data_IF_136137317635
#
_entry.id   IF_136137317635
#
_cell.length_a   1.000
_cell.length_b   1.000
_cell.length_c   1.000
_cell.angle_alpha   90.00
_cell.angle_beta   90.00
_cell.angle_gamma   90.00
#
_symmetry.space_group_name_H-M   'P 1'
#
loop_
_entity.id
_entity.type
_entity.pdbx_description
1 polymer ?
#
# COMPACT_ATOMS: atom_id res chain seq x y z
N UNK A 1 2.79 -3.61 12.61
CA UNK A 1 3.31 -3.18 11.28
C UNK A 1 3.38 -3.24 10.24
N UNK A 2 2.97 -2.90 8.68
CA UNK A 2 2.04 -3.74 7.52
C UNK A 2 3.65 -3.72 7.01
N UNK A 3 3.23 -4.72 5.72
CA UNK A 3 4.35 -5.02 4.97
C UNK A 3 3.81 -4.79 3.41
N UNK A 4 4.19 -4.01 2.45
CA UNK A 4 3.56 -3.37 1.02
C UNK A 4 4.44 -4.10 -0.01
N UNK A 5 4.12 -4.50 -1.11
CA UNK A 5 4.99 -4.87 -2.63
C UNK A 5 4.79 -3.63 -3.83
N UNK A 6 4.94 -3.54 -3.86
CA UNK A 6 4.64 -3.19 -5.52
C UNK A 6 6.06 -3.46 -6.48
N UNK A 7 5.80 -3.71 -7.48
CA UNK A 7 6.06 -4.16 -8.61
C UNK A 7 5.85 -3.65 -10.36
N UNK A 8 6.63 -2.99 -11.16
CA UNK A 8 6.14 -2.38 -11.93
C UNK A 8 6.82 -2.81 -13.35
N UNK A 9 6.80 -3.30 -14.42
CA UNK A 9 6.65 -3.76 -15.33
C UNK A 9 6.00 -3.55 -16.67
N UNK A 10 6.94 -3.81 -17.71
CA UNK A 10 6.03 -3.39 -18.75
C UNK A 10 4.34 -3.53 -19.29
N UNK A 11 4.21 -4.85 -18.85
CA UNK A 11 2.85 -5.96 -19.15
C UNK A 11 2.30 -5.34 -17.82
N UNK A 12 2.58 -4.37 -16.87
CA UNK A 12 1.40 -3.90 -16.01
C UNK A 12 2.48 -3.55 -14.70
N UNK A 13 0.99 -3.27 -13.47
CA UNK A 13 1.77 -2.89 -12.06
C UNK A 13 0.99 -4.27 -11.21
N UNK A 14 1.58 -5.06 -10.18
CA UNK A 14 1.52 -5.50 -9.36
C UNK A 14 1.61 -4.93 -8.01
N UNK A 15 0.18 -4.87 -7.08
CA UNK A 15 0.47 -4.72 -5.75
C UNK A 15 0.24 -5.57 -4.33
N UNK A 16 0.89 -6.13 -3.85
CA UNK A 16 0.12 -6.42 -2.55
C UNK A 16 0.78 -6.21 -1.36
N UNK A 17 -0.05 -6.41 -0.45
CA UNK A 17 -0.36 -5.93 0.91
C UNK A 17 -0.80 -7.21 2.31
N UNK A 18 -0.33 -7.22 3.28
CA UNK A 18 -0.47 -8.12 4.13
C UNK A 18 -1.90 -6.96 4.96
N UNK A 19 -2.46 -8.06 5.81
CA UNK A 19 -3.85 -7.34 6.62
C UNK A 19 -3.94 -7.36 7.98
N UNK A 20 -3.04 -7.79 8.56
CA UNK A 20 -2.22 -7.34 9.97
C UNK A 20 -2.22 -6.01 10.72
N UNK A 21 -2.81 -5.92 11.28
CA UNK A 21 -3.21 -4.32 12.26
C UNK A 21 -3.30 -5.12 13.57
N UNK A 22 -2.30 -4.29 14.46
CA UNK A 22 -2.06 -4.26 16.23
C UNK A 22 -3.34 -2.87 16.58
N UNK A 23 -3.47 -3.35 17.41
CA UNK A 23 -4.54 -1.86 18.04
C UNK A 23 -4.44 -2.32 19.78
N UNK A 24 -4.02 -0.74 20.22
CA UNK A 24 -3.55 -0.73 21.40
C UNK A 24 -4.59 -0.43 21.93
N UNK A 25 -5.30 -0.82 23.22
CA UNK A 25 -6.44 -0.16 24.22
C UNK A 25 -5.96 0.84 25.06
N UNK A 26 -6.20 1.52 25.35
CA UNK A 26 -5.60 2.59 26.98
C UNK A 26 -4.97 1.98 27.88
N UNK A 27 -5.17 0.21 28.26
CA UNK A 27 -4.48 -0.60 29.24
C UNK A 27 -3.59 -1.18 28.55
N UNK A 28 -2.81 -0.94 27.62
CA UNK A 28 -1.72 -1.91 26.65
C UNK A 28 -2.28 -2.23 26.56
N UNK A 29 -3.36 -3.20 26.37
CA UNK A 29 -3.78 -4.32 25.60
C UNK A 29 -3.74 -4.49 24.35
N UNK A 30 -2.75 -5.20 23.57
CA UNK A 30 -2.43 -5.40 22.32
C UNK A 30 -3.62 -6.23 21.49
N UNK A 31 -5.11 -6.07 20.49
CA UNK A 31 -5.65 -6.68 20.29
C UNK A 31 -5.12 -7.04 18.42
N UNK A 32 -5.39 -8.16 17.71
CA UNK A 32 -4.84 -7.96 16.52
C UNK A 32 -6.50 -7.94 15.77
N UNK A 33 -6.25 -7.52 15.05
CA UNK A 33 -7.03 -7.30 13.62
C UNK A 33 -6.91 -7.73 12.34
N UNK A 34 -7.57 -7.51 11.91
CA UNK A 34 -7.39 -8.04 10.20
C UNK A 34 -8.27 -6.56 9.09
N UNK A 35 -7.57 -5.52 8.69
CA UNK A 35 -7.86 -4.80 7.43
C UNK A 35 -7.13 -4.45 6.37
N UNK A 36 -8.34 -4.15 5.72
CA UNK A 36 -7.54 -4.14 3.66
C UNK A 36 -6.49 -2.66 4.06
N UNK A 37 -5.65 -3.13 3.59
CA UNK A 37 -4.50 -2.01 3.12
C UNK A 37 -4.28 -1.48 1.61
N UNK A 38 -5.00 -2.50 0.54
CA UNK A 38 -4.87 -2.47 -0.74
C UNK A 38 -6.34 -2.85 -1.31
N UNK A 39 -6.47 -1.16 -2.06
CA UNK A 39 -8.16 -0.76 -2.64
C UNK A 39 -8.01 -0.63 -4.23
N UNK A 40 -8.75 -0.82 -4.55
CA UNK A 40 -9.52 -0.34 -6.18
C UNK A 40 -9.36 0.83 -6.41
N UNK A 41 -8.84 2.36 -7.01
CA UNK A 41 -9.16 3.19 -7.47
C UNK A 41 -10.25 3.21 -9.08
N UNK A 42 -11.16 2.68 -8.97
CA UNK A 42 -12.07 2.86 -10.43
C UNK A 42 -11.38 0.62 -11.06
N UNK A 43 -11.31 1.34 -12.10
CA UNK A 43 -10.37 0.38 -12.98
C UNK A 43 -9.06 0.33 -13.56
N UNK A 44 -8.94 1.83 -13.10
CA UNK A 44 -7.32 2.51 -13.57
C UNK A 44 -6.25 2.66 -12.92
N UNK A 45 -6.53 2.34 -11.47
CA UNK A 45 -5.80 2.71 -10.25
C UNK A 45 -5.91 1.32 -9.28
N UNK A 46 -5.00 1.45 -8.73
CA UNK A 46 -4.59 1.11 -7.14
C UNK A 46 -4.27 1.97 -6.22
N UNK A 47 -4.54 1.65 -5.08
CA UNK A 47 -3.67 2.24 -3.67
C UNK A 47 -3.54 1.47 -2.57
N UNK A 48 -2.80 1.38 -2.07
CA UNK A 48 -1.88 0.58 -0.63
C UNK A 48 -1.47 1.91 0.11
N UNK A 49 -1.48 1.13 1.34
CA UNK A 49 -1.42 2.07 2.62
C UNK A 49 -1.19 0.83 3.81
N UNK A 50 0.09 2.09 4.49
CA UNK A 50 0.55 1.55 5.72
C UNK A 50 1.35 2.35 6.93
N UNK A 51 1.62 2.20 7.93
CA UNK A 51 2.04 2.75 8.91
C UNK A 51 1.22 3.09 9.95
N UNK A 52 0.61 4.37 9.77
CA UNK A 52 -0.35 4.55 10.82
C UNK A 52 -2.17 4.30 10.06
N UNK A 53 -2.72 3.67 11.17
CA UNK A 53 -4.18 3.49 10.69
C UNK A 53 -4.74 4.23 10.07
N UNK A 54 -4.64 5.62 10.32
CA UNK A 54 -5.17 6.49 9.56
C UNK A 54 -5.43 6.51 7.92
N UNK A 55 -4.46 6.02 7.42
CA UNK A 55 -4.66 5.99 5.92
C UNK A 55 -5.77 4.48 5.05
N UNK A 56 -6.21 3.63 6.07
CA UNK A 56 -6.92 2.42 5.90
C UNK A 56 -8.69 3.46 5.11
N UNK A 57 -8.70 4.05 6.56
CA UNK A 57 -9.98 4.90 6.19
C UNK A 57 -10.10 5.69 5.12
N UNK A 58 -8.88 6.65 4.66
CA UNK A 58 -9.12 7.55 3.80
C UNK A 58 -9.28 6.74 2.27
N UNK A 59 -8.25 5.76 2.24
CA UNK A 59 -8.01 4.62 1.40
C UNK A 59 -9.73 4.13 0.63
N UNK A 60 -10.24 3.37 1.79
CA UNK A 60 -11.66 3.07 1.65
C UNK A 60 -12.63 3.96 1.28
N UNK A 61 -12.61 4.85 1.39
CA UNK A 61 -13.44 6.27 1.19
C UNK A 61 -13.39 6.44 -0.38
N UNK A 62 -11.70 6.55 -0.87
CA UNK A 62 -11.50 7.08 -2.11
C UNK A 62 -11.96 5.82 -2.63
N UNK A 63 -11.46 4.91 -2.55
CA UNK A 63 -12.02 3.30 -3.37
C UNK A 63 -13.75 3.67 -3.69
N UNK A 64 -14.24 4.12 -2.54
CA UNK A 64 -15.65 3.91 -3.12
C UNK A 64 -16.03 4.98 -3.59
N UNK A 65 -15.70 6.41 -3.85
CA UNK A 65 -15.70 7.51 -4.63
C UNK A 65 -15.61 7.45 -6.12
N UNK A 66 -13.74 6.95 -6.41
CA UNK A 66 -13.75 6.51 -7.48
C UNK A 66 -14.49 5.18 -8.49
N UNK A 67 -15.26 4.53 -7.74
CA UNK A 67 -15.89 3.33 -8.21
C UNK A 67 -17.08 4.04 -8.79
N UNK A 68 -17.77 4.92 -8.00
CA UNK A 68 -18.96 5.56 -8.49
C UNK A 68 -18.48 6.81 -9.46
N UNK A 69 -17.29 7.44 -9.39
CA UNK A 69 -16.64 8.19 -9.65
C UNK A 69 -15.71 8.52 -10.77
N UNK A 70 -15.71 7.60 -11.62
CA UNK A 70 -14.10 7.24 -12.52
C UNK A 70 -13.84 7.98 -13.09
N UNK A 71 -12.27 8.99 -13.05
CA UNK A 71 -11.71 9.55 -13.76
C UNK A 71 -10.42 8.89 -14.31
N UNK A 72 -9.51 9.54 -15.06
CA UNK A 72 -8.09 9.05 -15.53
C UNK A 72 -7.40 9.02 -14.33
N UNK A 73 -6.37 8.11 -14.37
CA UNK A 73 -5.40 7.96 -13.15
C UNK A 73 -4.56 9.40 -12.89
N UNK A 74 -4.21 10.16 -14.13
CA UNK A 74 -3.46 11.52 -13.32
C UNK A 74 -4.61 12.34 -12.51
N UNK A 75 -5.31 12.64 -12.98
CA UNK A 75 -6.47 13.22 -12.16
C UNK A 75 -6.70 12.57 -10.47
N UNK A 76 -7.29 11.31 -10.61
CA UNK A 76 -7.09 10.86 -9.63
C UNK A 76 -5.88 10.56 -8.81
N UNK A 77 -4.98 10.31 -9.12
CA UNK A 77 -3.55 10.45 -8.40
C UNK A 77 -3.48 11.88 -7.77
N UNK A 78 -3.66 12.87 -8.73
CA UNK A 78 -3.89 14.50 -8.07
C UNK A 78 -4.84 14.78 -6.57
N UNK A 79 -6.04 13.72 -6.70
CA UNK A 79 -7.16 14.06 -5.71
C UNK A 79 -6.86 13.02 -4.93
N UNK A 80 -6.42 12.09 -5.18
CA UNK A 80 -5.86 11.07 -3.68
C UNK A 80 -4.89 11.83 -3.26
N UNK A 81 -3.64 12.36 -3.41
CA UNK A 81 -2.40 13.17 -2.43
C UNK A 81 -3.26 14.49 -1.89
N UNK A 82 -4.03 15.00 -2.11
CA UNK A 82 -4.76 16.59 -1.54
C UNK A 82 -5.66 15.86 -0.91
N UNK A 83 -6.19 14.96 -1.14
CA UNK A 83 -7.42 14.21 0.22
C UNK A 83 -6.73 13.44 0.97
N UNK A 84 -5.98 12.87 0.97
CA UNK A 84 -4.57 12.58 2.12
C UNK A 84 -3.75 13.21 2.92
N UNK A 85 -3.48 14.24 2.05
CA UNK A 85 -2.44 15.45 3.17
C UNK A 85 -3.82 16.19 4.08
N UNK A 86 -4.75 16.48 3.53
CA UNK A 86 -5.77 16.94 3.88
C UNK A 86 -6.74 16.45 5.50
N UNK A 87 -6.86 15.13 5.20
CA UNK A 87 -7.38 14.63 6.15
C UNK A 87 -6.36 13.94 7.11
N UNK A 88 -4.89 13.50 6.88
CA UNK A 88 -4.05 13.71 7.52
C UNK A 88 -3.35 15.04 8.93
N UNK A 89 -3.87 15.99 8.34
CA UNK A 89 -3.95 17.38 8.89
C UNK A 89 -4.73 17.46 9.84
N UNK A 90 -6.11 16.75 9.03
CA UNK A 90 -7.48 17.14 9.77
C UNK A 90 -6.99 15.83 11.20
N UNK A 91 -6.72 14.98 10.96
CA UNK A 91 -6.10 13.87 11.53
C UNK A 91 -5.33 14.34 13.11
N UNK A 92 -3.95 14.73 12.89
CA UNK A 92 -3.21 15.34 13.41
C UNK A 92 -3.35 16.50 14.40
N UNK A 93 -4.72 17.43 13.86
CA UNK A 93 -5.05 18.77 14.42
C UNK A 93 -6.17 17.96 15.71
N UNK A 94 -6.71 16.81 15.71
CA UNK A 94 -7.62 16.66 16.46
C UNK A 94 -7.01 15.42 17.45
N UNK A 95 -6.18 15.14 17.36
CA UNK A 95 -5.50 14.14 18.33
C UNK A 95 -4.19 14.90 18.51
N UNK A 96 -4.02 16.21 18.33
CA UNK A 96 -2.97 17.02 18.87
C UNK A 96 -2.41 17.15 20.49
N UNK A 97 -3.17 16.75 21.37
CA UNK A 97 -3.23 16.85 22.53
C UNK A 97 -2.43 15.33 23.14
N UNK A 98 -2.74 13.91 22.47
CA UNK A 98 -2.84 12.84 22.70
C UNK A 98 -1.49 12.56 21.92
N UNK A 99 -1.18 12.80 20.63
CA UNK A 99 0.34 12.72 20.00
C UNK A 99 1.68 13.20 20.92
N UNK A 100 1.10 14.83 21.35
CA UNK A 100 2.26 15.27 22.53
C UNK A 100 1.80 14.73 23.32
N UNK A 101 1.51 13.60 24.47
CA UNK A 101 1.65 13.04 25.23
C UNK A 101 2.44 11.93 25.09
N UNK A 102 2.17 11.49 23.68
CA UNK A 102 2.79 9.61 23.15
C UNK A 102 3.35 10.04 21.74
N UNK A 103 4.70 10.70 22.06
CA UNK A 103 5.27 11.18 20.84
C UNK A 103 5.68 9.78 20.13
N UNK A 104 6.02 8.62 21.26
CA UNK A 104 6.47 7.43 20.98
C UNK A 104 5.42 6.86 19.43
N UNK A 105 4.04 6.91 19.79
CA UNK A 105 2.83 6.83 18.73
C UNK A 105 2.89 7.44 17.54
N UNK A 106 4.02 8.56 17.28
CA UNK A 106 4.25 9.31 15.88
C UNK A 106 4.52 7.92 14.75
N UNK A 107 3.72 7.13 14.37
CA UNK A 107 4.28 6.01 13.07
C UNK A 107 4.44 7.14 11.46
N UNK A 108 5.05 6.31 11.02
CA UNK A 108 5.55 6.60 9.47
C UNK A 108 3.97 6.39 8.88
N UNK A 109 3.45 7.03 8.02
CA UNK A 109 2.32 7.34 7.26
C UNK A 109 2.63 6.97 5.86
N UNK A 110 2.24 6.10 5.09
CA UNK A 110 2.95 5.74 3.54
C UNK A 110 1.74 5.62 2.81
N UNK A 111 1.50 6.02 1.53
CA UNK A 111 0.80 5.52 0.60
C UNK A 111 1.65 4.66 -0.98
N UNK A 112 0.86 3.96 -1.79
CA UNK A 112 1.43 3.46 -2.72
C UNK A 112 0.45 3.37 -3.29
N UNK A 113 0.73 4.43 -4.93
CA UNK A 113 -0.18 4.62 -6.08
C UNK A 113 0.33 4.14 -7.16
N UNK A 114 -0.83 2.93 -7.93
CA UNK A 114 -0.13 2.68 -9.21
C UNK A 114 -1.37 2.87 -10.27
N UNK A 115 -1.05 2.73 -11.18
CA UNK A 115 -2.33 3.17 -12.47
C UNK A 115 -2.05 2.85 -13.87
N UNK A 116 -2.67 3.00 -14.98
CA UNK A 116 -2.58 3.04 -16.37
C UNK A 116 -2.39 4.41 -16.68
N UNK A 117 -2.00 4.91 -17.59
CA UNK A 117 -1.69 6.29 -18.13
C UNK A 117 -2.19 6.46 -19.45
N UNK A 118 -2.95 7.18 -19.98
CA UNK A 118 -3.90 7.57 -21.49
C UNK A 118 -2.81 6.91 -22.06
N UNK A 119 -1.49 6.61 -22.82
CA UNK A 119 -0.72 6.12 -23.81
C UNK A 119 -0.60 4.72 -23.52
N UNK A 120 -1.54 4.28 -22.50
CA UNK A 120 -1.16 2.77 -22.11
C UNK A 120 0.02 2.42 -21.16
N UNK A 121 0.34 3.23 -20.99
CA UNK A 121 2.12 3.21 -20.03
C UNK A 121 1.39 3.27 -18.53
N UNK A 122 2.34 1.87 -17.71
CA UNK A 122 1.63 2.05 -16.55
C UNK A 122 3.06 3.05 -15.12
N UNK A 123 1.84 3.36 -14.14
CA UNK A 123 3.29 4.50 -13.17
C UNK A 123 2.64 3.63 -12.11
N UNK A 124 4.12 3.82 -11.47
CA UNK A 124 3.75 3.91 -9.67
C UNK A 124 4.34 5.30 -8.70
N UNK A 125 4.11 5.61 -7.69
CA UNK A 125 4.30 6.35 -6.79
C UNK A 125 4.45 6.02 -5.50
N UNK A 126 5.21 6.32 -4.59
CA UNK A 126 5.36 5.90 -3.31
C UNK A 126 5.47 7.26 -2.73
N UNK A 127 4.93 8.07 -1.55
CA UNK A 127 4.54 8.59 -0.79
C UNK A 127 4.59 8.38 0.78
N UNK A 128 5.43 9.33 1.30
CA UNK A 128 5.40 9.14 2.59
C UNK A 128 5.51 10.35 3.57
N UNK A 129 4.80 10.56 4.87
CA UNK A 129 4.96 11.83 6.08
C UNK A 129 5.79 10.72 6.70
N UNK A 130 6.73 10.70 7.28
CA UNK A 130 8.47 10.68 7.79
C UNK A 130 8.42 10.78 9.34
N UNK A 131 7.51 12.60 10.07
CA UNK A 131 7.49 13.26 10.84
C UNK A 131 6.26 13.81 10.97
N UNK A 132 5.70 13.93 12.36
CA UNK A 132 4.56 14.94 12.83
C UNK A 132 4.82 16.06 12.08
N UNK A 133 3.50 16.82 11.60
CA UNK A 133 3.20 18.13 10.40
C UNK A 133 3.61 18.00 9.02
N UNK A 134 4.75 16.76 9.16
CA UNK A 134 4.99 16.64 7.67
C UNK A 134 4.24 16.34 6.39
N UNK A 135 4.08 17.04 5.45
CA UNK A 135 3.15 16.66 4.48
C UNK A 135 3.88 15.75 3.49
N UNK A 136 2.90 14.94 3.14
CA UNK A 136 3.17 13.25 2.01
C UNK A 136 4.47 14.29 1.23
N UNK A 137 5.29 13.27 0.66
CA UNK A 137 6.43 14.14 -0.16
C UNK A 137 6.48 12.42 -0.94
N UNK A 138 7.19 12.33 -2.21
CA UNK A 138 7.29 11.85 -3.44
C UNK A 138 8.73 11.26 -2.97
N UNK A 139 8.55 10.03 -2.81
CA UNK A 139 9.86 9.28 -2.15
C UNK A 139 10.29 8.48 -3.70
N UNK A 140 11.63 8.71 -4.25
CA UNK A 140 12.25 7.69 -5.23
C UNK A 140 12.23 6.58 -5.36
N UNK A 141 11.21 5.86 -6.10
CA UNK A 141 11.28 4.12 -6.55
C UNK A 141 11.74 3.85 -7.38
N UNK A 142 12.13 2.70 -8.09
CA UNK A 142 12.55 1.93 -8.79
C UNK A 142 11.08 1.27 -9.01
N UNK A 143 11.42 -0.09 -9.97
CA UNK A 143 10.39 -0.45 -10.62
C UNK A 143 9.69 -1.50 -9.47
N UNK A 144 10.91 -1.94 -8.84
CA UNK A 144 10.79 -2.82 -7.09
C UNK A 144 10.45 -1.93 -6.26
N UNK A 145 9.50 -1.82 -5.03
CA UNK A 145 9.81 -1.36 -3.67
C UNK A 145 8.97 -2.40 -3.03
N UNK A 146 9.74 -2.52 -1.97
CA UNK A 146 9.15 -3.12 -0.43
C UNK A 146 8.75 -2.22 0.52
N UNK A 147 7.97 -2.26 1.36
CA UNK A 147 7.17 -1.37 2.75
C UNK A 147 7.11 -1.73 3.70
N UNK A 148 7.86 -1.73 4.84
CA UNK A 148 9.28 -1.63 4.95
C UNK A 148 10.20 -2.29 4.05
N UNK A 149 11.33 -1.68 4.07
CA UNK A 149 12.16 -2.26 2.67
C UNK A 149 12.59 -3.40 2.78
N UNK A 150 12.75 -4.26 2.45
CA UNK A 150 13.58 -5.71 2.15
C UNK A 150 14.63 -6.18 0.96
N UNK A 151 15.34 -5.59 1.22
CA UNK A 151 16.31 -5.70 -0.20
C UNK A 151 16.65 -7.11 -0.65
N UNK A 152 16.85 -8.37 0.28
CA UNK A 152 16.75 -9.40 -0.61
C UNK A 152 15.91 -9.98 -0.99
N UNK A 153 14.40 -9.13 -1.13
CA UNK A 153 13.43 -9.57 -1.52
C UNK A 153 13.15 -8.89 -2.98
N UNK A 154 13.45 -7.37 -2.57
CA UNK A 154 13.36 -6.65 -3.68
C UNK A 154 14.89 -7.08 -4.91
N UNK A 155 15.65 -7.57 -4.64
CA UNK A 155 16.73 -8.16 -5.98
C UNK A 155 15.94 -9.22 -6.38
N UNK A 156 15.48 -10.24 -5.51
CA UNK A 156 14.69 -11.31 -5.77
C UNK A 156 13.89 -11.14 -7.25
N UNK A 157 12.74 -9.66 -6.79
CA UNK A 157 11.71 -9.81 -7.79
C UNK A 157 12.67 -9.55 -9.37
N UNK A 158 13.75 -8.20 -9.19
CA UNK A 158 14.10 -7.46 -10.08
C UNK A 158 15.13 -8.20 -10.80
N UNK A 159 15.65 -9.72 -10.15
CA UNK A 159 15.88 -10.52 -11.19
C UNK A 159 15.38 -11.42 -12.53
N UNK A 160 13.90 -11.39 -11.46
CA UNK A 160 13.10 -11.80 -12.34
C UNK A 160 12.50 -11.40 -13.31
N UNK A 161 12.28 -10.20 -12.89
CA UNK A 161 11.81 -8.81 -13.98
C UNK A 161 13.25 -8.91 -15.30
N UNK A 162 13.90 -8.75 -14.92
CA UNK A 162 15.19 -8.74 -15.74
C UNK A 162 15.35 -10.06 -16.64
N UNK A 163 15.10 -11.18 -16.15
CA UNK A 163 14.87 -11.89 -16.99
C UNK A 163 13.90 -12.41 -17.70
N UNK A 164 12.82 -11.94 -18.08
CA UNK A 164 11.31 -11.68 -18.36
C UNK A 164 10.36 -12.33 -18.25
N UNK A 165 10.69 -12.74 -16.68
CA UNK A 165 9.41 -13.47 -15.77
C UNK A 165 7.65 -12.93 -16.16
N UNK A 166 6.85 -13.37 -16.00
CA UNK A 166 5.45 -12.73 -16.72
C UNK A 166 5.11 -12.05 -14.99
N UNK A 167 3.58 -11.70 -14.96
CA UNK A 167 3.92 -10.54 -13.64
C UNK A 167 2.46 -11.92 -12.79
N UNK A 168 2.55 -13.53 -13.52
CA UNK A 168 1.87 -14.07 -12.36
C UNK A 168 3.25 -14.96 -11.48
N UNK A 169 3.91 -15.17 -12.38
CA UNK A 169 5.21 -15.31 -11.32
C UNK A 169 5.77 -14.64 -10.26
N UNK A 170 5.94 -13.32 -11.07
CA UNK A 170 6.46 -11.95 -10.09
C UNK A 170 5.48 -12.31 -8.95
N UNK A 171 4.19 -12.74 -8.97
CA UNK A 171 3.04 -12.06 -7.80
C UNK A 171 3.48 -13.26 -6.84
N UNK A 172 3.26 -14.58 -7.52
CA UNK A 172 3.82 -15.44 -6.42
C UNK A 172 4.96 -15.68 -5.40
N UNK A 173 6.57 -15.22 -6.67
CA UNK A 173 7.59 -14.54 -5.75
C UNK A 173 6.90 -14.13 -4.74
N UNK A 174 6.38 -12.62 -4.59
CA UNK A 174 6.03 -11.58 -3.69
C UNK A 174 5.23 -11.97 -2.91
N UNK A 175 3.98 -12.76 -3.19
CA UNK A 175 3.22 -13.90 -2.16
C UNK A 175 3.94 -14.86 -1.15
N UNK A 176 4.96 -15.43 -1.97
CA UNK A 176 6.52 -16.29 -1.15
C UNK A 176 6.85 -15.72 0.28
N UNK A 177 7.92 -14.20 -0.60
CA UNK A 177 8.38 -13.44 0.26
C UNK A 177 7.35 -12.92 1.80
N UNK A 178 6.09 -12.51 1.13
CA UNK A 178 4.80 -11.89 2.27
C UNK A 178 4.86 -13.69 3.54
N UNK A 179 4.83 -14.52 2.83
CA UNK A 179 5.06 -15.84 3.69
C UNK A 179 5.93 -16.57 4.30
N UNK A 180 6.90 -16.34 3.96
CA UNK A 180 8.14 -16.15 4.78
C UNK A 180 8.39 -15.30 5.78
N UNK A 181 7.79 -13.76 5.58
CA UNK A 181 7.96 -12.41 6.56
C UNK A 181 7.02 -12.70 7.68
N UNK A 182 5.76 -13.51 7.41
CA UNK A 182 4.21 -13.97 8.12
C UNK A 182 5.15 -15.11 9.20
N UNK A 183 5.86 -15.50 8.74
CA UNK A 183 6.34 -17.03 9.61
C UNK A 183 6.95 -16.51 10.75
N UNK A 184 8.34 -15.30 10.21
CA UNK A 184 9.44 -14.77 11.17
C UNK A 184 9.11 -13.87 11.80
N UNK A 185 8.43 -12.88 11.63
CA UNK A 185 7.80 -11.63 12.50
C UNK A 185 5.92 -11.39 12.31
N UNK A 186 6.24 -11.53 13.92
CA UNK A 186 4.67 -11.12 14.37
C UNK A 186 3.37 -9.80 13.93
N UNK A 187 4.19 -9.16 13.21
CA UNK A 187 4.07 -7.52 12.78
C UNK A 187 3.17 -7.80 10.92
N UNK A 188 3.17 -9.12 10.74
CA UNK A 188 3.23 -9.06 9.10
C UNK A 188 2.15 -10.40 9.26
N UNK A 189 0.56 -10.30 8.56
CA UNK A 189 0.29 -11.25 8.75
C UNK A 189 -0.97 -11.92 7.89
N UNK A 190 -1.65 -12.75 7.25
CA UNK A 190 -2.06 -12.94 6.42
C UNK A 190 -3.93 -12.47 7.42
N UNK A 191 -4.79 -12.40 6.25
CA UNK A 191 -4.52 -12.61 4.39
C UNK A 191 -3.98 -12.08 3.75
N UNK A 192 -3.14 -12.13 2.94
CA UNK A 192 -2.44 -11.25 1.84
C UNK A 192 -3.63 -10.42 0.79
N UNK A 193 -3.50 -9.48 0.30
CA UNK A 193 -4.44 -8.74 -0.45
C UNK A 193 -2.91 -9.01 -1.84
N UNK A 194 -3.60 -8.99 -3.25
CA UNK A 194 -2.94 -8.75 -4.56
C UNK A 194 -4.01 -8.00 -5.43
N UNK A 195 -3.09 -6.95 -6.24
CA UNK A 195 -4.02 -6.38 -7.58
C UNK A 195 -3.22 -6.34 -8.92
N UNK A 196 -3.32 -6.66 -9.44
CA UNK A 196 -2.63 -6.55 -10.86
C UNK A 196 -3.92 -5.62 -11.89
N UNK A 197 -2.83 -4.11 -12.58
CA UNK A 197 -3.33 -3.51 -13.43
C UNK A 197 -2.38 -4.02 -14.71
N UNK A 198 -3.13 -4.20 -15.87
CA UNK A 198 -2.44 -4.56 -16.99
C UNK A 198 -3.39 -4.03 -18.43
N UNK A 199 -2.97 -4.53 -19.70
CA UNK A 199 -3.59 -4.26 -20.76
C UNK A 199 -4.94 -4.89 -20.77
N UNK A 200 -5.27 -5.94 -19.82
CA UNK A 200 -6.60 -6.12 -19.57
C UNK A 200 -7.41 -5.96 -18.25
N UNK A 201 -7.20 -4.88 -18.02
CA UNK A 201 -7.68 -4.19 -16.88
C UNK A 201 -7.17 -4.71 -15.41
N UNK A 202 -8.31 -4.51 -14.61
CA UNK A 202 -8.06 -4.49 -12.98
C UNK A 202 -7.82 -6.12 -12.47
N UNK A 203 -7.21 -7.04 -12.14
CA UNK A 203 -7.71 -7.94 -11.57
C UNK A 203 -7.09 -7.86 -9.80
N UNK A 204 -7.84 -8.34 -8.61
CA UNK A 204 -7.71 -8.00 -7.60
C UNK A 204 -8.09 -9.45 -6.82
N UNK A 205 -7.61 -10.25 -5.96
CA UNK A 205 -7.94 -10.98 -5.09
C UNK A 205 -7.28 -11.21 -3.32
N UNK A 206 -7.32 -12.30 -2.56
CA UNK A 206 -7.19 -12.23 -1.60
C UNK A 206 -6.66 -14.12 -1.62
N UNK A 207 -5.30 -13.84 -0.87
CA UNK A 207 -5.08 -14.93 -0.27
C UNK A 207 -5.75 -15.56 1.15
N UNK A 208 -6.00 -16.03 1.31
CA UNK A 208 -7.06 -16.48 2.87
C UNK A 208 -6.01 -17.16 3.86
N UNK A 209 -5.18 -18.66 3.25
CA UNK A 209 -4.70 -19.50 3.73
C UNK A 209 -4.28 -20.58 3.09
N UNK A 210 -3.29 -20.90 2.21
CA UNK A 210 -2.69 -22.63 2.16
C UNK A 210 -2.14 -23.10 3.58
N UNK A 211 -3.30 -24.25 3.66
CA UNK A 211 -3.21 -24.95 4.82
C UNK A 211 -1.84 -25.80 4.82
#
# INVERSE_FOLDING_TARGET
MSQLIAVKSPQGILFLADRRVEVHDDADNVEVRFARKLYPLGESGLLSTGGSAVGIEISRKLSHLFRENPVPYPEMKSYVLSTFQSDYDMFQQEGKAWFRAHPEAHQLAYILLGGILEDGSFENSFYASEAHGESYRELPILDVLTAPRRIGTEIKLVTALKNGSDLIDIMNLAIQALVYIDKKENSVGRPFDWGIISSSGLKMDTLENNS
#
